data_IF_468167010680
#
_entry.id   IF_468167010680
#
_cell.length_a   1.000
_cell.length_b   1.000
_cell.length_c   1.000
_cell.angle_alpha   90.00
_cell.angle_beta   90.00
_cell.angle_gamma   90.00
#
_symmetry.space_group_name_H-M   'P 1'
#
loop_
_entity.id
_entity.type
_entity.pdbx_description
1 polymer ?
#
# COMPACT_ATOMS: atom_id res chain seq x y z
N UNK A 1 2.19 9.37 -21.28
CA UNK A 1 0.83 9.33 -21.01
C UNK A 1 1.19 7.43 -22.20
N UNK A 2 0.45 6.54 -21.75
CA UNK A 2 0.11 4.82 -22.33
C UNK A 2 0.10 5.59 -23.76
N UNK A 3 1.09 5.02 -24.98
CA UNK A 3 0.63 5.49 -26.18
C UNK A 3 -0.56 4.69 -26.89
N UNK A 4 -1.33 5.17 -28.04
CA UNK A 4 -2.23 4.82 -28.63
C UNK A 4 -2.75 2.98 -28.38
N UNK A 5 -1.39 2.58 -28.59
CA UNK A 5 -0.94 0.95 -28.94
C UNK A 5 -0.86 0.15 -27.47
N UNK A 6 -1.58 0.69 -26.12
CA UNK A 6 -1.54 0.07 -25.12
C UNK A 6 -3.48 0.62 -24.65
N UNK A 7 -3.79 1.26 -25.35
CA UNK A 7 -5.29 1.51 -24.90
C UNK A 7 -6.17 0.55 -24.87
N UNK A 8 -5.86 -0.74 -26.32
CA UNK A 8 -6.68 -1.33 -26.46
C UNK A 8 -6.65 -2.66 -25.22
N UNK A 9 -6.00 -2.55 -24.77
CA UNK A 9 -5.20 -3.63 -23.64
C UNK A 9 -5.69 -3.63 -22.20
N UNK A 10 -6.70 -2.39 -21.65
CA UNK A 10 -6.86 -2.07 -20.11
C UNK A 10 -7.94 -2.59 -20.26
N UNK A 11 -8.64 -3.44 -20.99
CA UNK A 11 -9.86 -4.50 -20.33
C UNK A 11 -9.88 -5.75 -19.94
N UNK A 12 -8.46 -6.37 -20.05
CA UNK A 12 -8.27 -7.65 -19.72
C UNK A 12 -7.38 -7.46 -18.27
N UNK A 13 -6.94 -8.48 -17.77
CA UNK A 13 -5.87 -8.30 -16.66
C UNK A 13 -4.40 -8.61 -16.89
N UNK A 14 -4.35 -9.35 -18.03
CA UNK A 14 -3.02 -9.89 -18.79
C UNK A 14 -3.02 -8.29 -19.09
N UNK A 15 -3.47 -7.60 -20.03
CA UNK A 15 -3.39 -6.39 -20.56
C UNK A 15 -2.89 -5.25 -19.99
N UNK A 16 -2.92 -5.10 -18.72
CA UNK A 16 -3.42 -4.30 -17.27
C UNK A 16 -2.23 -4.73 -17.07
N UNK A 17 -1.62 -6.34 -16.83
CA UNK A 17 -0.23 -6.44 -16.43
C UNK A 17 1.04 -5.72 -16.89
N UNK A 18 0.41 -6.05 -18.32
CA UNK A 18 1.34 -5.65 -19.93
C UNK A 18 1.45 -4.11 -20.13
N UNK A 19 0.45 -3.64 -19.73
CA UNK A 19 0.79 -1.89 -19.72
C UNK A 19 1.42 -1.71 -18.13
N UNK A 20 1.43 -2.39 -17.22
CA UNK A 20 1.84 -1.75 -16.11
C UNK A 20 3.25 -1.97 -15.83
N UNK A 21 3.66 -3.04 -16.78
CA UNK A 21 5.23 -3.53 -17.19
C UNK A 21 5.88 -2.81 -18.17
N UNK A 22 4.80 -2.50 -19.05
CA UNK A 22 6.02 -1.39 -20.02
C UNK A 22 5.92 -0.11 -19.48
N UNK A 23 4.77 0.57 -18.86
CA UNK A 23 5.41 1.74 -18.13
C UNK A 23 6.59 1.72 -17.29
N UNK A 24 7.10 0.63 -16.32
CA UNK A 24 8.03 0.51 -15.66
C UNK A 24 9.12 0.15 -16.13
N UNK A 25 9.14 -0.51 -17.55
CA UNK A 25 10.00 -0.70 -18.40
C UNK A 25 10.39 0.89 -19.27
N UNK A 26 9.50 1.27 -19.91
CA UNK A 26 9.93 2.77 -20.15
C UNK A 26 10.72 3.88 -19.21
N UNK A 27 10.21 3.33 -17.85
CA UNK A 27 11.18 4.38 -16.77
C UNK A 27 12.17 3.43 -16.15
N UNK A 28 12.60 3.21 -16.51
CA UNK A 28 14.12 1.98 -16.25
C UNK A 28 14.30 1.77 -15.16
N UNK A 29 13.33 1.78 -14.27
CA UNK A 29 13.19 0.49 -13.02
C UNK A 29 13.42 -0.96 -12.98
N UNK A 30 12.84 -1.33 -14.15
CA UNK A 30 12.74 -2.77 -14.01
C UNK A 30 14.51 -3.32 -14.24
N UNK A 31 15.32 -3.37 -13.23
CA UNK A 31 16.99 -3.66 -13.78
C UNK A 31 17.29 -4.92 -12.96
N UNK A 32 17.68 -6.30 -14.25
CA UNK A 32 18.31 -7.43 -13.81
C UNK A 32 19.26 -7.37 -12.72
N UNK A 33 18.77 -7.47 -11.35
CA UNK A 33 19.37 -7.37 -9.96
C UNK A 33 19.01 -8.59 -9.42
N UNK A 34 19.59 -9.00 -8.38
CA UNK A 34 19.09 -9.85 -7.31
C UNK A 34 18.36 -9.04 -6.54
N UNK A 35 16.79 -9.68 -5.70
CA UNK A 35 15.75 -9.45 -4.85
C UNK A 35 16.51 -8.38 -4.24
N UNK A 36 15.99 -7.11 -3.76
CA UNK A 36 16.74 -6.22 -2.92
C UNK A 36 15.49 -5.23 -2.62
N UNK A 37 14.52 -5.28 -3.11
CA UNK A 37 13.04 -3.65 -3.32
C UNK A 37 12.89 -3.78 -2.38
N UNK A 38 12.43 -3.24 -1.29
CA UNK A 38 11.39 -3.16 -0.22
C UNK A 38 10.43 -2.47 -0.36
N UNK A 39 8.94 -2.16 -0.46
CA UNK A 39 8.12 -1.25 -0.34
C UNK A 39 7.78 -1.06 1.05
N UNK A 40 8.06 0.24 0.74
CA UNK A 40 7.37 0.77 2.41
C UNK A 40 6.01 2.04 2.54
N UNK A 41 5.34 1.17 3.16
CA UNK A 41 3.49 2.03 3.05
C UNK A 41 3.55 2.53 4.23
N UNK A 42 2.66 3.90 4.71
CA UNK A 42 2.08 4.26 5.60
C UNK A 42 2.08 5.98 5.43
N UNK A 43 1.11 6.37 6.68
CA UNK A 43 0.85 7.65 6.59
C UNK A 43 1.58 8.68 6.26
N UNK A 44 0.97 9.50 5.13
CA UNK A 44 1.32 10.64 5.13
C UNK A 44 1.75 11.98 6.16
N UNK A 45 0.41 11.65 7.13
CA UNK A 45 0.55 12.50 8.27
C UNK A 45 0.89 11.37 9.44
N UNK A 46 2.08 11.77 10.12
CA UNK A 46 2.45 11.18 11.39
C UNK A 46 2.75 11.44 12.27
N UNK A 47 3.14 11.19 13.61
CA UNK A 47 3.97 11.62 14.72
C UNK A 47 5.05 11.73 14.79
N UNK A 48 5.99 12.44 15.44
CA UNK A 48 7.45 12.81 15.40
C UNK A 48 8.00 11.69 15.60
N UNK A 49 7.99 10.44 16.23
CA UNK A 49 8.20 9.27 17.13
C UNK A 49 7.79 8.21 15.68
N UNK A 50 6.74 8.39 15.05
CA UNK A 50 6.65 7.38 14.08
C UNK A 50 7.52 7.84 12.79
N UNK A 51 7.88 8.83 12.89
CA UNK A 51 8.57 9.63 11.53
C UNK A 51 10.00 9.10 12.02
N UNK A 52 10.47 9.40 13.34
CA UNK A 52 12.01 8.94 13.65
C UNK A 52 11.84 7.28 13.85
N UNK A 53 11.26 6.31 13.74
CA UNK A 53 11.29 5.16 13.93
C UNK A 53 10.71 4.74 12.03
N UNK A 54 10.47 5.22 10.90
CA UNK A 54 10.36 5.24 9.78
C UNK A 54 12.24 5.01 9.31
N UNK A 55 12.66 6.46 9.64
CA UNK A 55 14.05 6.60 9.61
C UNK A 55 14.95 5.64 10.37
N UNK A 56 14.89 5.22 11.10
CA UNK A 56 15.86 3.89 11.44
C UNK A 56 15.01 2.71 11.21
N UNK A 57 14.19 2.44 10.78
CA UNK A 57 13.75 1.24 9.72
C UNK A 57 14.74 0.90 8.58
N UNK A 58 14.39 2.72 8.18
CA UNK A 58 15.02 2.92 6.73
C UNK A 58 16.59 2.69 7.07
N UNK A 59 17.47 3.17 7.97
CA UNK A 59 19.01 2.98 8.53
C UNK A 59 19.18 1.53 8.50
N UNK A 60 18.46 0.48 9.25
CA UNK A 60 18.50 -1.03 9.06
C UNK A 60 18.24 -1.49 7.93
N UNK A 61 17.47 -1.12 6.95
CA UNK A 61 17.31 -1.59 5.89
C UNK A 61 18.74 -1.30 4.76
N UNK A 62 19.19 0.19 4.64
CA UNK A 62 20.43 0.64 3.93
C UNK A 62 21.22 -0.17 4.31
N UNK A 63 21.67 -0.54 5.57
CA UNK A 63 22.82 -1.15 6.56
C UNK A 63 22.82 -3.07 5.60
N UNK A 64 22.05 -3.45 5.23
CA UNK A 64 21.45 -4.84 4.54
C UNK A 64 21.48 -4.25 3.16
N UNK A 65 22.14 -3.16 2.50
CA UNK A 65 22.32 -2.82 1.40
C UNK A 65 20.87 -2.89 0.05
N UNK A 66 19.72 -3.43 0.72
CA UNK A 66 18.32 -3.10 0.57
C UNK A 66 17.96 -1.88 0.06
N UNK A 67 16.97 -1.90 -1.30
CA UNK A 67 16.82 -0.32 -1.85
C UNK A 67 15.04 -0.38 -1.38
N UNK A 68 14.48 0.81 -1.50
CA UNK A 68 13.05 1.16 -1.19
C UNK A 68 12.69 2.02 -1.90
N UNK A 69 11.03 1.25 -2.09
CA UNK A 69 10.45 2.22 -2.93
C UNK A 69 9.22 2.77 -1.94
N UNK A 70 8.28 3.71 -2.73
CA UNK A 70 7.36 4.56 -1.55
C UNK A 70 6.16 4.97 -2.60
N UNK A 71 5.32 5.44 -1.68
CA UNK A 71 4.36 6.63 -2.77
C UNK A 71 4.89 7.70 -2.55
N UNK A 72 5.95 8.42 -2.75
CA UNK A 72 6.84 9.53 -2.94
C UNK A 72 6.39 10.71 -2.17
N UNK A 73 5.37 10.70 -0.81
CA UNK A 73 4.97 11.63 -0.04
C UNK A 73 5.70 11.82 0.96
N UNK A 74 5.00 12.87 1.76
CA UNK A 74 5.60 13.06 3.19
C UNK A 74 6.00 12.15 4.32
N UNK A 75 5.97 12.15 5.44
CA UNK A 75 5.79 10.84 6.45
C UNK A 75 6.26 9.66 6.45
N UNK A 76 6.17 8.88 6.53
CA UNK A 76 6.74 7.57 6.29
C UNK A 76 6.74 6.96 4.76
N UNK A 77 6.72 7.78 3.78
CA UNK A 77 6.91 7.83 2.58
C UNK A 77 8.00 8.60 2.53
N UNK A 78 8.44 9.22 3.34
CA UNK A 78 10.07 10.19 3.28
C UNK A 78 11.26 9.38 4.40
N UNK A 79 10.39 8.62 5.40
CA UNK A 79 11.53 8.85 6.70
C UNK A 79 12.18 7.11 6.14
N UNK A 80 12.13 6.40 5.55
CA UNK A 80 12.81 5.21 5.37
C UNK A 80 13.81 5.61 4.26
N UNK A 81 13.74 6.29 2.95
CA UNK A 81 14.71 6.55 2.29
C UNK A 81 16.02 7.85 3.00
N UNK A 82 15.24 8.85 3.86
CA UNK A 82 16.31 9.37 4.46
C UNK A 82 17.07 8.54 5.33
N UNK A 83 16.84 7.47 6.52
CA UNK A 83 17.31 6.57 6.97
C UNK A 83 18.73 6.04 5.84
N UNK A 84 17.74 5.04 4.95
CA UNK A 84 18.63 4.18 3.64
C UNK A 84 19.93 4.97 3.43
N UNK A 85 19.79 6.74 2.95
CA UNK A 85 20.53 7.70 2.32
C UNK A 85 22.10 7.23 3.36
N UNK A 86 21.55 7.30 4.71
CA UNK A 86 23.22 7.16 5.66
C UNK A 86 23.46 5.99 5.51
N UNK A 87 22.45 4.93 5.35
CA UNK A 87 23.31 3.81 5.91
C UNK A 87 24.13 2.75 4.78
N UNK A 88 23.56 3.22 3.36
CA UNK A 88 23.76 2.71 1.90
C UNK A 88 25.25 3.56 1.46
N UNK A 89 25.71 5.24 2.12
CA UNK A 89 26.75 5.80 2.56
C UNK A 89 27.71 5.10 3.22
N UNK A 90 27.13 4.50 4.54
CA UNK A 90 28.27 3.58 5.63
C UNK A 90 28.63 2.37 4.68
N UNK A 91 27.69 1.44 4.30
CA UNK A 91 28.15 0.69 3.13
C UNK A 91 28.61 0.76 1.70
N UNK A 92 28.97 2.16 1.50
CA UNK A 92 29.50 2.29 -0.02
C UNK A 92 28.64 1.93 -0.93
N UNK A 93 27.55 1.73 -0.72
CA UNK A 93 26.15 1.49 -2.19
C UNK A 93 26.56 2.40 -2.78
N UNK A 94 27.32 2.53 -4.21
CA UNK A 94 26.68 3.66 -5.04
C UNK A 94 25.43 3.97 -5.90
N UNK A 95 25.26 2.68 -6.27
CA UNK A 95 23.69 2.46 -7.44
C UNK A 95 22.67 1.91 -5.89
N UNK A 96 22.16 3.29 -5.88
CA UNK A 96 20.97 3.09 -4.92
C UNK A 96 19.70 3.52 -5.43
N UNK A 97 18.39 2.30 -5.18
CA UNK A 97 17.25 2.61 -5.85
C UNK A 97 16.67 3.60 -4.91
N UNK A 98 15.59 4.63 -4.68
CA UNK A 98 14.82 5.24 -4.06
C UNK A 98 13.67 5.26 -4.89
N UNK A 99 12.75 4.47 -5.25
CA UNK A 99 11.46 4.69 -6.33
C UNK A 99 10.35 5.26 -5.61
N UNK A 100 9.76 6.44 -6.54
CA UNK A 100 8.71 6.63 -5.91
C UNK A 100 7.53 6.24 -7.51
N UNK A 101 6.59 6.08 -6.25
CA UNK A 101 5.26 5.53 -7.74
C UNK A 101 4.23 6.66 -6.93
N UNK A 102 3.40 7.19 -8.12
CA UNK A 102 2.39 8.50 -7.60
C UNK A 102 1.41 8.03 -8.95
N UNK A 103 0.88 8.77 -8.88
CA UNK A 103 -0.24 8.96 -9.50
C UNK A 103 -1.02 10.14 -10.18
N UNK A 104 -1.85 10.25 -10.99
CA UNK A 104 -2.14 12.33 -11.00
C UNK A 104 -2.81 12.73 -10.61
N UNK A 105 -4.33 11.85 -9.64
CA UNK A 105 -5.33 12.28 -8.82
C UNK A 105 -4.82 12.45 -7.15
N UNK A 106 -3.12 12.08 -7.05
CA UNK A 106 -2.92 12.42 -5.53
C UNK A 106 -1.17 13.02 -5.49
N UNK A 107 -0.62 13.11 -6.42
CA UNK A 107 0.38 13.53 -6.50
C UNK A 107 0.69 15.04 -6.21
N UNK A 108 -0.60 16.16 -6.42
CA UNK A 108 -0.47 17.10 -5.86
C UNK A 108 -0.29 17.40 -4.73
N UNK A 109 -1.22 16.15 -3.69
CA UNK A 109 -1.48 16.04 -2.05
C UNK A 109 -0.46 15.56 -1.34
N UNK A 110 0.24 14.45 -2.48
CA UNK A 110 1.61 13.59 -1.63
C UNK A 110 2.48 13.99 -2.78
N UNK A 111 3.14 15.08 -2.93
CA UNK A 111 4.09 15.30 -4.08
C UNK A 111 5.32 14.89 -3.74
N UNK A 112 6.03 14.37 -4.43
CA UNK A 112 7.41 13.43 -4.42
C UNK A 112 8.56 14.23 -3.69
N UNK A 113 9.02 13.59 -2.72
CA UNK A 113 9.99 14.14 -1.78
C UNK A 113 11.91 14.33 -2.69
N UNK A 114 12.38 15.11 -2.17
CA UNK A 114 13.18 15.81 -3.36
C UNK A 114 14.75 13.90 -3.42
N UNK A 115 14.72 13.18 -2.14
CA UNK A 115 14.87 12.32 -1.80
C UNK A 115 14.66 11.04 -3.41
N UNK A 116 14.05 10.60 -3.85
CA UNK A 116 13.47 10.38 -5.05
C UNK A 116 14.52 10.36 -5.78
N UNK A 117 15.35 9.25 -6.48
CA UNK A 117 15.94 9.57 -7.57
C UNK A 117 15.25 8.61 -8.80
N UNK A 118 14.53 7.45 -8.52
CA UNK A 118 13.81 7.10 -9.79
C UNK A 118 12.17 7.65 -9.67
N UNK A 119 11.22 8.20 -10.24
CA UNK A 119 9.88 8.65 -10.44
C UNK A 119 9.10 7.61 -11.28
N UNK A 120 8.28 7.35 -10.86
CA UNK A 120 7.06 6.85 -11.48
C UNK A 120 5.93 7.37 -11.63
N UNK A 121 5.29 7.79 -12.59
CA UNK A 121 3.79 8.33 -12.47
C UNK A 121 3.23 6.98 -13.33
N UNK A 122 1.87 6.53 -12.38
CA UNK A 122 1.16 4.94 -13.25
C UNK A 122 -0.41 6.22 -13.85
N UNK A 123 -0.98 5.20 -14.15
CA UNK A 123 -1.92 6.06 -14.81
C UNK A 123 -3.18 6.06 -13.95
N UNK A 124 -3.16 5.44 -12.74
CA UNK A 124 -4.05 5.45 -11.72
C UNK A 124 -3.76 4.97 -10.79
N UNK A 125 -4.98 4.61 -9.89
CA UNK A 125 -4.78 4.48 -8.33
C UNK A 125 -4.38 2.74 -8.35
N UNK A 126 -5.01 2.22 -9.17
CA UNK A 126 -5.12 0.35 -9.23
C UNK A 126 -3.47 -0.07 -9.85
N UNK A 127 -3.27 0.76 -10.89
CA UNK A 127 -2.07 0.37 -12.02
C UNK A 127 -0.62 0.69 -10.73
N UNK A 128 -0.77 1.68 -10.11
CA UNK A 128 0.27 1.93 -8.79
C UNK A 128 0.25 0.78 -8.00
N UNK A 129 -1.03 0.50 -7.19
CA UNK A 129 -0.76 -0.64 -6.25
C UNK A 129 -0.33 -2.05 -6.43
N UNK A 130 -0.67 -2.35 -8.06
CA UNK A 130 -0.16 -3.40 -8.89
C UNK A 130 1.46 -3.27 -8.76
N UNK A 131 1.86 -2.00 -9.55
CA UNK A 131 3.26 -1.78 -9.82
C UNK A 131 3.94 -1.93 -7.96
N UNK A 132 3.50 -1.52 -7.01
CA UNK A 132 4.04 -1.16 -5.64
C UNK A 132 4.54 -3.49 -5.46
N UNK A 133 3.25 -4.60 -6.08
CA UNK A 133 3.26 -5.90 -5.52
C UNK A 133 3.93 -6.60 -6.90
N UNK A 134 4.49 -6.15 -7.78
CA UNK A 134 5.12 -6.67 -9.33
C UNK A 134 6.44 -6.61 -8.75
N UNK A 135 6.63 -5.32 -7.87
CA UNK A 135 7.92 -4.74 -8.04
C UNK A 135 8.69 -4.93 -6.54
N UNK A 136 7.95 -5.19 -5.52
CA UNK A 136 8.50 -5.40 -4.08
C UNK A 136 8.59 -6.81 -4.13
N UNK A 137 10.17 -7.01 -3.34
CA UNK A 137 10.04 -8.03 -2.72
C UNK A 137 9.83 -8.83 -1.79
N UNK A 138 9.08 -7.84 -0.36
CA UNK A 138 8.56 -7.35 0.76
C UNK A 138 7.71 -5.85 1.01
N UNK A 139 7.07 -6.42 1.52
CA UNK A 139 6.13 -4.94 2.37
C UNK A 139 6.78 -4.67 3.64
N UNK A 140 7.19 -3.56 4.03
CA UNK A 140 7.11 -2.47 5.31
C UNK A 140 5.61 -1.73 5.59
N UNK A 141 4.72 -2.12 6.08
CA UNK A 141 3.52 -0.85 6.78
C UNK A 141 3.94 -0.33 8.38
N UNK A 142 4.24 1.23 8.18
CA UNK A 142 4.08 2.14 9.24
C UNK A 142 2.43 2.38 9.31
N UNK A 143 2.37 2.71 10.58
CA UNK A 143 1.47 3.61 11.08
C UNK A 143 0.50 4.42 9.87
N UNK A 144 -0.80 4.68 9.58
CA UNK A 144 -1.21 5.28 8.28
C UNK A 144 -2.86 5.32 9.19
N UNK A 145 -3.31 6.30 7.48
CA UNK A 145 -4.53 6.45 7.63
C UNK A 145 -5.35 5.57 6.31
N UNK A 146 -6.32 6.36 6.11
CA UNK A 146 -7.18 5.53 5.28
C UNK A 146 -6.52 5.25 4.05
N UNK A 147 -5.56 4.99 3.26
CA UNK A 147 -4.32 5.17 1.84
C UNK A 147 -4.14 3.82 2.46
N UNK A 148 -3.24 3.96 3.65
CA UNK A 148 -2.48 2.73 4.27
C UNK A 148 -2.87 1.58 4.55
N UNK A 149 -4.53 1.55 4.46
CA UNK A 149 -5.48 0.75 5.15
C UNK A 149 -5.73 0.09 3.73
N UNK A 150 -5.84 1.13 2.53
CA UNK A 150 -6.38 0.80 1.05
C UNK A 150 -5.49 -0.07 0.94
N UNK A 151 -3.97 0.10 0.71
CA UNK A 151 -2.70 -0.72 0.05
C UNK A 151 -2.83 -1.90 1.50
N UNK A 152 -3.26 -1.74 2.44
CA UNK A 152 -3.05 -3.21 2.97
C UNK A 152 -4.17 -4.36 2.39
N UNK A 153 -5.57 -3.83 2.29
CA UNK A 153 -6.72 -4.58 2.05
C UNK A 153 -6.32 -5.03 0.82
N UNK A 154 -5.83 -4.01 -0.31
CA UNK A 154 -5.38 -5.10 -1.67
C UNK A 154 -4.29 -5.76 -1.47
N UNK A 155 -3.43 -5.80 -0.73
CA UNK A 155 -2.38 -7.12 -0.88
C UNK A 155 -2.97 -8.09 -0.32
N UNK A 156 -3.75 -8.26 1.05
CA UNK A 156 -4.45 -8.95 1.44
C UNK A 156 -5.35 -9.95 1.09
N UNK A 157 -6.12 -9.38 0.10
CA UNK A 157 -6.84 -9.70 -0.93
C UNK A 157 -6.37 -10.77 -2.08
N UNK A 158 -5.68 -10.27 -2.23
CA UNK A 158 -4.41 -10.54 -3.61
C UNK A 158 -3.66 -11.82 -2.78
N UNK A 159 -3.13 -11.95 -1.45
CA UNK A 159 -2.55 -13.01 -0.76
C UNK A 159 -3.31 -13.84 -0.42
N UNK A 160 -4.24 -13.63 -0.53
CA UNK A 160 -5.42 -14.78 0.21
C UNK A 160 -6.08 -15.30 -0.89
N UNK A 161 -6.17 -15.12 -2.39
CA UNK A 161 -6.36 -15.97 -3.61
C UNK A 161 -6.02 -17.39 -3.01
N UNK A 162 -6.47 -18.47 -3.79
CA UNK A 162 -5.87 -19.57 -3.96
C UNK A 162 -4.86 -19.87 -4.58
N UNK A 163 -4.59 -19.14 -5.62
CA UNK A 163 -3.50 -18.87 -6.67
C UNK A 163 -2.57 -18.38 -6.14
N UNK A 164 -2.62 -17.89 -5.23
CA UNK A 164 -1.27 -17.07 -4.58
C UNK A 164 -0.74 -17.70 -2.96
N UNK A 165 -1.64 -18.79 -2.68
CA UNK A 165 -1.50 -19.56 -1.51
C UNK A 165 -0.06 -19.57 -0.65
N UNK A 166 1.09 -20.20 -1.97
CA UNK A 166 1.82 -20.55 -2.37
C UNK A 166 3.25 -19.49 -2.04
N UNK A 167 2.79 -18.45 -2.73
CA UNK A 167 4.01 -17.34 -2.50
C UNK A 167 4.15 -16.68 -1.26
N UNK A 168 5.64 -17.01 -1.60
CA UNK A 168 6.59 -16.24 -0.09
C UNK A 168 6.25 -14.74 0.02
N UNK A 169 5.50 -13.94 0.52
CA UNK A 169 5.44 -12.80 0.44
C UNK A 169 6.03 -12.03 1.37
N UNK A 170 6.73 -11.57 2.25
CA UNK A 170 6.93 -10.95 3.36
C UNK A 170 6.47 -9.30 3.91
N UNK A 171 5.44 -9.80 4.48
CA UNK A 171 4.80 -8.39 4.87
C UNK A 171 5.13 -8.26 6.63
N UNK A 172 5.03 -6.91 6.74
CA UNK A 172 5.76 -6.63 7.60
C UNK A 172 4.82 -5.50 8.69
N UNK A 173 3.92 -5.52 9.59
CA UNK A 173 3.56 -4.26 10.05
C UNK A 173 4.26 -3.88 11.21
N UNK A 174 4.70 -2.49 11.22
CA UNK A 174 5.78 -1.88 12.40
C UNK A 174 5.79 -0.70 12.44
N UNK A 175 5.86 -0.28 13.98
CA UNK A 175 5.97 0.95 14.37
C UNK A 175 6.68 0.99 15.81
N UNK A 176 7.06 2.02 16.32
CA UNK A 176 7.85 2.85 17.90
C UNK A 176 6.62 1.78 18.81
N UNK A 177 7.00 1.46 19.95
CA UNK A 177 6.05 1.23 20.77
C UNK A 177 4.94 1.77 21.07
N UNK A 178 4.79 3.24 21.08
CA UNK A 178 3.73 4.02 21.05
C UNK A 178 2.39 3.59 20.28
N UNK A 179 2.78 2.79 18.79
CA UNK A 179 1.90 2.24 18.00
C UNK A 179 1.28 1.16 18.04
N UNK A 180 1.99 0.23 19.38
CA UNK A 180 1.29 -1.06 19.41
C UNK A 180 -0.27 -0.86 19.69
N UNK A 181 -1.33 0.10 20.25
CA UNK A 181 -2.69 -0.22 20.14
C UNK A 181 -2.94 0.33 18.58
N UNK A 182 -2.25 0.82 17.83
CA UNK A 182 -2.87 0.87 16.32
C UNK A 182 -2.75 -0.66 15.47
N UNK A 183 -1.81 -1.43 15.99
CA UNK A 183 -1.67 -1.82 15.39
C UNK A 183 -2.78 -3.30 15.74
N UNK A 184 -2.71 -3.08 17.06
CA UNK A 184 -3.73 -4.39 17.98
C UNK A 184 -5.46 -3.51 17.24
N UNK A 185 -5.69 -2.52 16.63
CA UNK A 185 -6.77 -2.01 16.16
C UNK A 185 -6.85 -2.58 14.82
N UNK A 186 -5.63 -2.36 14.00
CA UNK A 186 -5.62 -2.79 12.51
C UNK A 186 -5.77 -4.52 12.39
N UNK A 187 -4.89 -5.42 13.64
CA UNK A 187 -4.85 -6.93 13.71
C UNK A 187 -6.52 -7.55 13.88
N UNK A 188 -7.34 -6.50 14.75
CA UNK A 188 -8.47 -7.05 15.03
C UNK A 188 -9.41 -6.51 13.86
N UNK A 189 -9.05 -5.46 13.18
CA UNK A 189 -10.23 -5.01 12.15
C UNK A 189 -9.91 -6.45 11.30
N UNK A 190 -8.87 -6.12 10.94
CA UNK A 190 -8.34 -7.73 9.74
C UNK A 190 -8.79 -9.08 9.90
N UNK A 191 -8.75 -9.31 11.45
CA UNK A 191 -9.41 -10.84 11.60
C UNK A 191 -11.14 -11.10 11.35
N UNK A 192 -11.67 -9.93 12.01
CA UNK A 192 -12.84 -9.70 12.10
C UNK A 192 -13.36 -9.56 10.74
N UNK A 193 -12.67 -8.90 9.94
CA UNK A 193 -13.57 -8.94 8.18
C UNK A 193 -12.73 -10.42 7.43
N UNK A 194 -11.79 -10.65 7.20
CA UNK A 194 -10.54 -11.22 6.49
C UNK A 194 -10.20 -12.76 7.17
N UNK A 195 -10.65 -12.60 8.06
CA UNK A 195 -10.42 -13.73 8.67
C UNK A 195 -9.08 -14.08 9.64
N UNK A 196 -8.60 -15.32 10.69
CA UNK A 196 -7.64 -15.55 11.04
C UNK A 196 -6.56 -16.07 10.14
N UNK A 197 -6.98 -16.13 8.73
CA UNK A 197 -6.26 -16.41 7.75
C UNK A 197 -5.03 -15.50 6.85
N UNK A 198 -6.02 -14.63 7.19
CA UNK A 198 -5.03 -13.18 6.96
C UNK A 198 -4.15 -12.36 7.72
N UNK A 199 -4.61 -12.65 8.90
CA UNK A 199 -3.89 -12.44 9.83
C UNK A 199 -2.11 -13.25 9.89
N UNK A 200 -2.24 -14.77 9.49
CA UNK A 200 -0.95 -15.41 9.36
C UNK A 200 -0.35 -14.72 8.07
N UNK A 201 -0.43 -14.16 7.30
CA UNK A 201 0.19 -13.19 6.02
C UNK A 201 0.74 -12.32 6.57
N UNK A 202 0.98 -12.00 8.04
CA UNK A 202 1.67 -10.53 8.01
C UNK A 202 2.64 -10.83 9.47
N UNK A 203 3.65 -10.11 9.88
CA UNK A 203 4.09 -9.99 11.55
C UNK A 203 4.10 -9.15 11.95
N UNK A 204 3.38 -8.70 12.92
CA UNK A 204 3.33 -7.74 13.41
C UNK A 204 4.75 -7.11 14.19
N UNK A 205 5.51 -6.22 14.25
CA UNK A 205 7.48 -5.97 15.01
C UNK A 205 6.84 -4.76 15.52
N UNK A 206 6.46 -4.65 17.07
CA UNK A 206 6.72 -3.05 17.51
C UNK A 206 8.13 -2.62 18.23
N UNK A 207 8.73 -1.68 18.13
CA UNK A 207 9.98 -1.03 18.69
C UNK A 207 11.22 -1.96 18.11
N UNK A 208 11.00 -2.76 17.16
CA UNK A 208 12.47 -3.53 16.85
C UNK A 208 12.94 -3.33 15.22
N UNK A 209 13.14 -1.94 15.03
CA UNK A 209 13.87 -1.69 13.74
C UNK A 209 14.68 -2.91 13.40
N UNK A 210 15.96 -2.99 13.73
CA UNK A 210 16.86 -4.27 13.70
C UNK A 210 16.39 -5.47 12.91
N UNK A 211 15.30 -5.77 14.41
CA UNK A 211 14.25 -6.95 14.26
C UNK A 211 13.27 -7.18 12.56
N UNK A 212 12.98 -6.15 12.31
CA UNK A 212 12.26 -5.87 10.90
C UNK A 212 12.78 -5.80 9.47
N UNK A 213 14.03 -5.58 9.84
CA UNK A 213 15.09 -5.32 8.95
C UNK A 213 15.78 -6.82 8.59
N UNK A 214 15.66 -7.76 9.90
CA UNK A 214 16.76 -8.96 9.53
C UNK A 214 15.75 -9.75 8.87
N UNK A 215 14.02 -9.84 9.64
CA UNK A 215 12.95 -10.51 8.88
C UNK A 215 12.65 -10.41 7.42
N UNK A 216 13.11 -9.41 7.23
CA UNK A 216 12.73 -8.28 5.60
C UNK A 216 13.25 -8.78 4.88
N UNK A 217 15.28 -9.49 5.35
CA UNK A 217 15.95 -9.95 4.54
C UNK A 217 16.21 -11.43 4.20
N UNK A 218 15.80 -12.06 5.56
CA UNK A 218 15.33 -13.34 5.09
C UNK A 218 14.09 -13.28 4.88
N UNK A 219 13.59 -12.56 4.69
CA UNK A 219 12.21 -12.85 3.63
C UNK A 219 12.65 -12.85 2.01
N UNK A 220 13.55 -11.61 1.78
CA UNK A 220 13.89 -11.39 0.55
C UNK A 220 14.97 -12.64 -0.07
N UNK A 221 15.39 -13.78 0.71
CA UNK A 221 16.25 -14.90 0.41
C UNK A 221 15.21 -16.03 0.08
N UNK A 222 13.90 -16.29 0.82
CA UNK A 222 13.04 -17.04 0.37
C UNK A 222 12.10 -16.31 -0.91
N UNK A 223 12.08 -15.23 -1.06
CA UNK A 223 11.01 -14.60 -2.47
C UNK A 223 12.41 -15.23 -3.38
N UNK A 224 14.02 -14.84 -3.84
CA UNK A 224 14.33 -15.36 -4.22
C UNK A 224 14.96 -16.94 -4.66
N UNK A 225 14.46 -17.43 -4.12
CA UNK A 225 14.91 -19.31 -3.87
C UNK A 225 13.42 -19.40 -4.75
N UNK A 226 11.94 -18.98 -3.94
CA UNK A 226 11.28 -19.54 -4.70
C UNK A 226 11.19 -19.05 -6.07
N UNK A 227 11.60 -17.46 -6.67
CA UNK A 227 11.86 -16.88 -8.36
C UNK A 227 12.31 -17.99 -9.04
N UNK A 228 13.65 -18.63 -8.07
CA UNK A 228 14.87 -19.19 -9.07
C UNK A 228 13.55 -20.83 -9.75
N UNK A 229 13.49 -21.00 -8.48
CA UNK A 229 12.41 -22.22 -8.45
C UNK A 229 11.36 -22.51 -9.99
N UNK A 230 10.67 -21.29 -9.63
CA UNK A 230 9.64 -20.95 -10.16
C UNK A 230 9.78 -20.31 -12.13
N UNK A 231 11.45 -20.38 -12.31
CA UNK A 231 12.29 -19.31 -13.39
C UNK A 231 11.26 -18.34 -13.66
N UNK A 232 10.61 -17.73 -12.52
CA UNK A 232 10.14 -15.97 -12.46
C UNK A 232 11.45 -15.13 -12.69
N UNK A 233 10.88 -13.37 -13.32
CA UNK A 233 11.86 -12.57 -13.34
C UNK A 233 12.07 -11.92 -11.77
N UNK A 234 13.59 -11.99 -11.56
CA UNK A 234 13.73 -11.04 -10.18
C UNK A 234 13.31 -9.74 -9.84
N UNK A 235 12.97 -8.80 -11.25
CA UNK A 235 12.83 -7.66 -11.04
C UNK A 235 11.14 -7.32 -11.14
N UNK A 236 10.26 -8.32 -11.79
CA UNK A 236 8.82 -7.87 -11.65
C UNK A 236 8.39 -9.54 -11.57
N UNK A 237 7.30 -9.74 -10.82
CA UNK A 237 6.59 -10.59 -10.38
C UNK A 237 5.93 -11.25 -11.11
N UNK A 238 6.17 -12.12 -12.18
CA UNK A 238 4.68 -12.26 -13.01
C UNK A 238 4.25 -13.56 -12.14
N UNK A 239 4.53 -13.99 -11.60
CA UNK A 239 3.53 -15.35 -10.72
C UNK A 239 2.52 -14.91 -9.45
N UNK A 240 2.75 -13.41 -9.34
CA UNK A 240 1.78 -13.00 -8.72
C UNK A 240 0.07 -12.88 -9.34
N UNK A 241 -0.96 -13.35 -8.91
CA UNK A 241 -2.43 -13.71 -9.91
C UNK A 241 -3.04 -12.72 -9.30
N UNK A 242 -3.25 -10.91 -10.10
CA UNK A 242 -3.88 -10.04 -9.87
C UNK A 242 -5.11 -10.70 -9.98
N UNK A 243 -6.57 -10.38 -9.78
CA UNK A 243 -7.74 -10.59 -10.17
C UNK A 243 -8.54 -9.28 -10.72
N UNK A 244 -8.71 -9.43 -11.85
CA UNK A 244 -9.14 -7.86 -12.32
C UNK A 244 -9.68 -7.15 -11.69
N UNK A 245 -11.15 -7.85 -10.79
CA UNK A 245 -11.41 -6.72 -9.59
C UNK A 245 -10.50 -5.72 -9.17
N UNK A 246 -9.27 -6.35 -8.73
CA UNK A 246 -8.34 -5.18 -8.04
C UNK A 246 -7.58 -4.32 -9.39
N UNK A 247 -7.53 -4.77 -10.49
CA UNK A 247 -7.24 -3.81 -11.36
C UNK A 247 -7.76 -2.90 -11.83
N UNK A 248 -9.24 -2.70 -12.36
CA UNK A 248 -10.03 -1.83 -12.80
C UNK A 248 -10.03 -1.14 -11.67
N UNK A 249 -10.00 0.55 -12.25
CA UNK A 249 -9.90 1.62 -11.78
C UNK A 249 -11.55 1.92 -10.86
N UNK A 250 -11.77 2.60 -9.66
CA UNK A 250 -12.83 2.52 -8.68
C UNK A 250 -13.13 3.69 -8.98
N UNK A 251 -14.26 4.57 -9.99
CA UNK A 251 -14.54 6.06 -9.23
C UNK A 251 -15.29 6.00 -8.07
N UNK A 252 -15.08 6.53 -7.21
CA UNK A 252 -16.11 6.82 -6.09
C UNK A 252 -17.23 7.56 -6.03
N UNK A 253 -18.73 7.13 -6.58
CA UNK A 253 -19.81 8.01 -6.55
C UNK A 253 -20.35 7.39 -5.63
N UNK A 254 -21.35 8.34 -4.93
CA UNK A 254 -22.11 8.00 -4.04
C UNK A 254 -23.01 6.76 -3.94
N UNK A 255 -23.70 6.64 -5.49
CA UNK A 255 -24.21 5.15 -5.65
C UNK A 255 -23.08 3.73 -5.80
N UNK A 256 -21.96 3.67 -6.24
CA UNK A 256 -21.17 3.26 -5.92
C UNK A 256 -20.31 3.13 -4.50
N UNK A 257 -20.52 4.12 -3.84
CA UNK A 257 -19.86 3.89 -2.61
C UNK A 257 -21.21 2.97 -1.91
N UNK A 258 -22.16 3.11 -2.25
CA UNK A 258 -23.34 2.50 -1.61
C UNK A 258 -23.63 1.34 -1.76
N UNK A 259 -23.16 0.79 -3.08
CA UNK A 259 -23.40 -0.32 -3.55
C UNK A 259 -22.22 -1.31 -3.28
N UNK A 260 -21.41 -0.88 -2.03
CA UNK A 260 -20.08 -2.05 -1.96
C UNK A 260 -20.56 -3.05 -1.55
N UNK A 261 -20.65 -3.97 -1.45
CA UNK A 261 -20.81 -5.88 -0.73
C UNK A 261 -20.44 -5.96 0.69
N UNK A 262 -20.30 -5.32 1.84
CA UNK A 262 -19.92 -5.31 2.70
C UNK A 262 -20.71 -5.91 4.06
N UNK A 263 -20.71 -7.49 3.64
CA UNK A 263 -21.10 -8.41 4.20
C UNK A 263 -20.89 -9.42 4.63
N UNK A 264 -20.88 -10.07 6.10
CA UNK A 264 -20.05 -11.46 6.50
C UNK A 264 -20.90 -12.74 5.11
N UNK A 265 -19.58 -13.77 5.16
CA UNK A 265 -20.09 -14.76 4.46
C UNK A 265 -19.46 -15.01 2.77
N UNK A 266 -19.05 -13.80 2.80
CA UNK A 266 -18.25 -13.38 1.36
C UNK A 266 -17.26 -14.42 1.32
N UNK A 267 -16.17 -14.89 0.28
CA UNK A 267 -14.92 -15.18 -0.15
C UNK A 267 -13.95 -13.84 1.06
N UNK A 268 -13.08 -14.26 1.36
CA UNK A 268 -11.85 -13.14 2.30
C UNK A 268 -11.23 -12.38 0.72
N UNK A 269 -10.92 -12.72 -0.69
CA UNK A 269 -10.59 -12.13 -1.64
C UNK A 269 -11.46 -10.80 -2.19
N UNK A 270 -12.59 -11.45 -1.90
CA UNK A 270 -13.75 -10.32 -2.88
C UNK A 270 -13.94 -9.47 -1.78
N UNK A 271 -13.82 -9.60 -0.23
CA UNK A 271 -14.50 -8.60 0.82
C UNK A 271 -13.52 -7.69 1.04
N UNK A 272 -11.76 -8.43 0.66
CA UNK A 272 -11.30 -7.28 0.43
C UNK A 272 -11.32 -6.09 -0.68
N UNK A 273 -12.01 -6.14 -1.59
CA UNK A 273 -11.95 -5.72 -2.79
C UNK A 273 -12.79 -5.19 -2.65
N UNK A 274 -13.83 -5.03 -1.62
CA UNK A 274 -14.65 -3.81 -1.82
C UNK A 274 -14.81 -2.99 -0.85
N UNK A 275 -13.95 -3.35 0.67
CA UNK A 275 -13.06 -2.87 1.96
C UNK A 275 -12.23 -1.74 0.87
N UNK A 276 -11.33 -2.44 0.14
CA UNK A 276 -10.28 -1.23 -1.02
C UNK A 276 -10.91 -0.38 -1.30
N UNK A 277 -11.80 -0.72 -2.04
CA UNK A 277 -12.82 0.69 -2.99
C UNK A 277 -13.37 1.36 -1.55
N UNK A 278 -13.95 1.11 -0.40
CA UNK A 278 -14.33 1.98 0.66
C UNK A 278 -13.89 2.47 0.41
N UNK A 279 -12.04 2.43 1.08
CA UNK A 279 -10.79 3.16 1.56
C UNK A 279 -10.55 4.19 0.54
N UNK A 280 -10.29 3.81 -0.65
CA UNK A 280 -9.91 4.58 -1.65
C UNK A 280 -11.18 5.31 -2.13
N UNK A 281 -12.21 5.39 -1.88
CA UNK A 281 -13.22 6.64 -1.92
C UNK A 281 -13.33 7.45 -1.06
N UNK A 282 -12.78 6.94 0.07
CA UNK A 282 -12.14 8.24 1.48
C UNK A 282 -11.42 9.24 1.15
N UNK A 283 -10.41 8.09 0.59
CA UNK A 283 -9.09 9.25 0.20
C UNK A 283 -9.63 9.86 -0.84
N UNK A 284 -10.12 9.47 -2.15
CA UNK A 284 -10.53 10.15 -3.19
C UNK A 284 -11.55 11.41 -2.58
N UNK A 285 -12.16 11.32 -1.75
CA UNK A 285 -13.16 12.26 -1.21
C UNK A 285 -12.77 13.60 -0.05
N UNK A 286 -11.16 13.01 0.53
CA UNK A 286 -10.22 13.62 1.10
C UNK A 286 -9.48 14.52 0.33
N UNK A 287 -8.86 14.28 -0.87
CA UNK A 287 -7.93 14.98 -1.66
C UNK A 287 -8.13 15.38 -3.26
N UNK A 288 -9.21 14.30 -3.64
CA UNK A 288 -8.96 14.46 -5.00
C UNK A 288 -10.95 15.25 -5.07
N UNK A 289 -9.97 16.45 -6.32
CA UNK A 289 -11.26 17.53 -6.67
C UNK A 289 -12.47 17.31 -7.27
N UNK A 290 -12.26 16.29 -7.75
CA UNK A 290 -13.84 15.66 -8.49
C UNK A 290 -14.66 15.24 -7.08
N UNK A 291 -14.16 14.24 -6.67
CA UNK A 291 -14.39 13.44 -5.16
C UNK A 291 -15.43 14.32 -4.39
N UNK A 292 -14.50 15.73 -4.03
CA UNK A 292 -14.25 16.52 -3.04
C UNK A 292 -15.34 17.68 -3.50
N UNK A 293 -15.87 18.41 -4.74
CA UNK A 293 -16.84 18.38 -5.17
C UNK A 293 -18.30 17.65 -4.66
N UNK A 294 -17.80 16.84 -5.49
CA UNK A 294 -19.12 15.71 -5.17
C UNK A 294 -19.78 15.89 -3.27
N UNK A 295 -18.50 15.47 -2.89
CA UNK A 295 -19.09 15.89 -1.10
C UNK A 295 -19.77 17.55 -0.98
N UNK A 296 -19.39 18.06 -1.35
CA UNK A 296 -19.76 19.63 -1.43
C UNK A 296 -21.39 19.29 -1.87
N UNK A 297 -22.03 19.05 -2.90
CA UNK A 297 -22.83 19.37 -3.72
C UNK A 297 -24.31 17.90 -3.04
N UNK A 298 -23.30 16.60 -2.44
CA UNK A 298 -24.45 15.73 -2.32
C UNK A 298 -24.69 15.28 -0.82
N UNK A 299 -23.45 15.83 -0.16
CA UNK A 299 -23.05 15.07 1.13
C UNK A 299 -22.08 13.86 1.21
N UNK A 300 -21.91 13.58 2.55
CA UNK A 300 -20.55 12.22 2.84
C UNK A 300 -21.41 11.47 2.17
N UNK A 301 -20.20 10.32 1.63
CA UNK A 301 -20.13 9.19 1.31
C UNK A 301 -21.03 7.84 2.30
N UNK A 302 -22.15 7.22 2.10
CA UNK A 302 -22.79 6.57 3.08
C UNK A 302 -22.15 4.98 2.24
N UNK A 303 -21.57 4.80 3.67
CA UNK A 303 -20.90 3.14 3.77
C UNK A 303 -21.70 2.34 4.22
N UNK A 304 -22.53 1.21 4.25
CA UNK A 304 -23.46 -0.03 4.60
C UNK A 304 -22.74 -0.67 4.49
N UNK A 305 -23.24 -2.23 5.41
CA UNK A 305 -22.97 -3.23 5.48
C UNK A 305 -23.56 -4.00 6.72
N UNK A 306 -22.97 -5.35 6.80
CA UNK A 306 -22.69 -6.03 8.27
C UNK A 306 -22.56 -5.61 8.96
N UNK A 307 -23.44 -5.30 10.59
CA UNK A 307 -23.52 -4.21 11.41
C UNK A 307 -21.98 -4.25 12.44
N UNK A 308 -21.37 -5.10 12.82
CA UNK A 308 -20.45 -5.71 13.39
C UNK A 308 -19.15 -4.94 12.80
N UNK A 309 -19.40 -5.44 11.31
CA UNK A 309 -18.27 -4.90 10.34
C UNK A 309 -18.48 -3.11 10.47
N UNK A 310 -19.24 -2.76 10.04
CA UNK A 310 -19.72 -1.14 10.04
C UNK A 310 -19.29 -0.74 11.48
N UNK A 311 -19.55 -0.99 12.33
CA UNK A 311 -19.30 -0.67 13.77
C UNK A 311 -17.67 -0.77 13.62
N UNK A 312 -16.90 -1.81 13.34
CA UNK A 312 -15.26 -1.96 13.82
C UNK A 312 -14.87 -1.10 12.24
N UNK A 313 -15.50 -0.60 11.43
CA UNK A 313 -14.91 0.14 10.64
C UNK A 313 -15.29 1.11 10.56
N UNK A 314 -16.43 1.75 11.96
CA UNK A 314 -16.30 3.39 12.03
C UNK A 314 -15.61 3.73 13.34
N UNK A 315 -15.13 2.34 14.21
CA UNK A 315 -14.40 3.11 15.19
C UNK A 315 -13.17 3.25 14.34
N UNK A 316 -12.60 2.16 13.78
CA UNK A 316 -11.30 2.21 12.89
C UNK A 316 -11.13 4.13 12.22
N UNK A 317 -11.77 4.36 12.02
CA UNK A 317 -11.81 5.23 11.40
C UNK A 317 -12.12 6.38 12.13
N UNK A 318 -13.00 6.70 13.65
CA UNK A 318 -12.50 6.91 14.29
C UNK A 318 -11.03 7.75 14.98
N UNK A 319 -10.64 6.90 15.30
CA UNK A 319 -8.77 6.41 15.61
C UNK A 319 -8.11 6.84 14.53
N UNK A 320 -8.71 6.84 13.02
CA UNK A 320 -7.36 7.70 12.63
C UNK A 320 -7.82 9.23 12.76
N UNK A 321 -9.22 9.70 12.62
CA UNK A 321 -9.53 10.77 12.90
C UNK A 321 -8.32 11.70 14.20
N UNK A 322 -9.11 11.05 15.31
CA UNK A 322 -8.57 11.50 16.70
C UNK A 322 -6.71 11.59 16.34
N UNK A 323 -6.13 10.23 15.67
CA UNK A 323 -4.93 10.34 15.91
C UNK A 323 -4.26 11.11 14.63
N UNK A 324 -5.21 12.29 14.18
CA UNK A 324 -4.62 13.30 13.32
C UNK A 324 -4.32 12.31 11.97
N UNK A 325 -4.40 10.91 11.03
CA UNK A 325 -3.85 10.61 10.13
C UNK A 325 -4.64 10.86 8.83
N UNK A 326 -6.04 11.47 9.04
CA UNK A 326 -7.03 11.93 7.99
C UNK A 326 -6.27 13.50 7.14
N UNK A 327 -5.36 14.13 7.98
CA UNK A 327 -5.23 15.02 7.42
C UNK A 327 -3.80 15.87 8.27
N UNK A 328 -2.90 16.69 7.56
CA UNK A 328 -1.77 17.14 7.63
C UNK A 328 -2.13 18.57 9.17
N UNK A 329 -3.11 19.42 8.72
CA UNK A 329 -3.21 20.54 9.39
C UNK A 329 -4.87 20.77 9.02
N UNK A 330 -5.48 21.67 10.17
CA UNK A 330 -6.72 22.21 10.51
C UNK A 330 -7.94 20.84 11.26
N UNK A 331 -9.00 21.28 10.78
CA UNK A 331 -9.95 20.35 11.27
C UNK A 331 -10.65 19.37 10.21
N UNK A 332 -10.75 18.48 10.22
CA UNK A 332 -10.92 17.12 9.33
C UNK A 332 -12.43 16.67 9.37
N UNK A 333 -13.71 17.42 8.65
CA UNK A 333 -14.46 16.95 8.57
C UNK A 333 -14.88 15.64 7.72
N UNK A 334 -15.40 14.53 8.13
CA UNK A 334 -15.00 13.70 7.19
C UNK A 334 -15.96 13.22 6.27
N UNK A 335 -15.47 12.83 4.84
CA UNK A 335 -16.31 12.96 3.68
C UNK A 335 -17.05 11.17 3.77
N UNK A 336 -17.68 11.27 4.73
CA UNK A 336 -18.01 9.70 4.66
C UNK A 336 -19.06 9.57 6.31
N UNK A 337 -20.04 8.68 5.80
CA UNK A 337 -20.64 8.16 6.85
C UNK A 337 -20.88 6.92 7.26
N UNK A 338 -20.78 6.35 8.29
CA UNK A 338 -20.54 4.12 8.49
C UNK A 338 -22.51 4.09 8.96
N UNK A 339 -22.87 3.78 7.97
CA UNK A 339 -24.63 3.06 8.44
C UNK A 339 -24.67 2.10 8.47
N UNK A 340 -25.00 1.77 10.28
CA UNK A 340 -24.94 0.57 10.48
C UNK A 340 -26.66 -0.37 10.29
#
# INVERSE_FOLDING_TARGET
ELGPEYASDLETSDGITNAVFGVLRNARILQPSDPNLVVCWGGHSISRDEYLYTKQVGYELGLRGLDICTGCGPGAMKGPMKGATIAHAKQRKTNTRYIGITEPGIIAAESPNPIVNHLVIMPDIEKRLEAFVRLGHGIIVFPGGVGTAEEILYLLGILLSEENKDLPFPLILSGPAIAAPYFQQIDRFIRLTLGDKAAERYEIIVGDPVGVARKMSQGIKRVREFRLAQRDSFFYNWQVEIPLPYQQPFVPTHEAMAGLDLHKGRPAPDLAADLRRAFSGIVAGNVKEESMARIEEFGPFKIHGDTEMMQALDELLRAFVEQRRMKISGEYRPCYQVVA
#
